data_IF_101359360984
#
_entry.id   IF_101359360984
#
_cell.length_a   1.000
_cell.length_b   1.000
_cell.length_c   1.000
_cell.angle_alpha   90.00
_cell.angle_beta   90.00
_cell.angle_gamma   90.00
#
_symmetry.space_group_name_H-M   'P 1'
#
loop_
_entity.id
_entity.type
_entity.pdbx_description
1 polymer ?
#
# COMPACT_ATOMS: atom_id res chain seq x y z
N UNK A 1 18.95 52.35 3.08
CA UNK A 1 20.16 52.76 2.33
C UNK A 1 21.13 52.04 1.77
N UNK A 2 21.29 50.92 0.89
CA UNK A 2 22.29 50.21 0.06
C UNK A 2 22.07 48.73 0.53
N UNK A 3 21.35 48.63 -0.83
CA UNK A 3 22.66 47.76 -1.88
C UNK A 3 23.25 46.64 -1.61
N UNK A 4 23.27 45.64 -2.84
CA UNK A 4 22.68 45.02 -3.64
C UNK A 4 23.55 43.90 -4.03
N UNK A 5 22.75 43.20 -5.04
CA UNK A 5 23.33 42.02 -6.33
C UNK A 5 24.00 40.89 -5.79
N UNK A 6 24.07 40.11 -6.81
CA UNK A 6 22.69 39.66 -7.78
C UNK A 6 23.91 37.72 -8.18
N UNK A 7 23.07 37.10 -9.04
CA UNK A 7 23.74 36.24 -10.00
C UNK A 7 23.04 34.52 -9.36
N UNK A 8 22.26 34.05 -10.16
CA UNK A 8 22.07 33.52 -11.21
C UNK A 8 22.96 32.41 -11.55
N UNK A 9 22.94 31.11 -11.16
CA UNK A 9 23.32 30.27 -12.10
C UNK A 9 22.54 29.02 -12.19
N UNK A 10 21.80 29.27 -13.10
CA UNK A 10 21.32 27.82 -14.32
C UNK A 10 22.21 26.69 -14.17
N UNK A 11 21.53 25.73 -13.95
CA UNK A 11 22.44 24.42 -14.70
C UNK A 11 21.50 23.05 -14.95
N UNK A 12 21.17 23.78 -16.01
CA UNK A 12 21.37 21.93 -17.48
C UNK A 12 20.48 20.78 -17.11
N UNK A 13 19.87 20.89 -18.05
CA UNK A 13 19.08 20.08 -18.65
C UNK A 13 19.88 18.83 -19.19
N UNK A 14 20.85 17.67 -19.04
CA UNK A 14 21.17 16.89 -20.33
C UNK A 14 20.14 15.75 -20.71
N UNK A 15 19.34 15.94 -21.92
CA UNK A 15 18.78 15.02 -22.40
C UNK A 15 19.71 14.01 -23.03
N UNK A 16 20.05 13.23 -23.49
CA UNK A 16 21.19 11.96 -24.02
C UNK A 16 19.75 11.14 -25.00
N UNK A 17 20.25 11.37 -26.42
CA UNK A 17 18.66 10.80 -27.49
C UNK A 17 19.89 9.99 -28.24
N UNK A 18 19.47 8.84 -28.81
CA UNK A 18 20.41 7.79 -29.64
C UNK A 18 19.58 7.09 -29.95
N UNK A 19 19.25 6.70 -31.14
CA UNK A 19 19.53 6.50 -32.35
C UNK A 19 20.21 5.29 -32.54
N UNK A 20 18.38 4.51 -33.29
CA UNK A 20 18.16 3.93 -34.29
C UNK A 20 19.22 3.05 -34.99
N UNK A 21 19.06 1.46 -35.21
CA UNK A 21 20.37 1.08 -36.54
C UNK A 21 18.92 0.32 -36.84
N UNK A 22 18.88 0.08 -38.18
CA UNK A 22 17.83 -0.73 -39.09
C UNK A 22 17.98 -2.09 -39.77
N UNK A 23 17.25 -2.24 -40.27
CA UNK A 23 17.04 -3.25 -41.38
C UNK A 23 17.51 -4.79 -40.43
N UNK A 24 16.53 -5.91 -41.56
CA UNK A 24 15.75 -6.33 -42.51
C UNK A 24 14.96 -7.72 -42.70
N UNK A 25 13.90 -8.02 -43.26
CA UNK A 25 13.19 -9.24 -43.40
C UNK A 25 12.37 -10.26 -42.78
N UNK A 26 11.43 -10.50 -42.84
CA UNK A 26 10.17 -11.94 -43.01
C UNK A 26 9.93 -12.68 -42.49
N UNK A 27 8.77 -12.25 -42.07
CA UNK A 27 7.33 -12.91 -41.57
C UNK A 27 7.47 -14.95 -41.50
N UNK A 28 6.61 -15.19 -40.62
CA UNK A 28 5.37 -15.22 -39.67
C UNK A 28 5.72 -16.01 -38.84
N UNK A 29 5.15 -16.09 -38.05
CA UNK A 29 4.67 -16.96 -36.76
C UNK A 29 4.19 -16.96 -35.39
N UNK A 30 2.63 -16.63 -34.87
CA UNK A 30 2.55 -17.24 -33.96
C UNK A 30 2.11 -16.10 -32.52
N UNK A 31 1.23 -15.87 -32.65
CA UNK A 31 1.00 -15.62 -31.12
C UNK A 31 1.30 -15.72 -29.60
N UNK A 32 1.68 -14.57 -28.91
CA UNK A 32 1.13 -14.34 -27.77
C UNK A 32 0.63 -13.01 -27.23
N UNK A 33 -0.25 -12.46 -27.15
CA UNK A 33 -0.92 -11.42 -26.47
C UNK A 33 0.25 -11.38 -24.99
N UNK A 34 0.93 -10.04 -24.76
CA UNK A 34 0.97 -9.81 -23.38
C UNK A 34 -0.02 -8.66 -22.72
N UNK A 35 -0.88 -9.96 -22.07
CA UNK A 35 -1.06 -9.05 -21.23
C UNK A 35 -0.27 -8.53 -19.99
N UNK A 36 -0.36 -7.27 -19.75
CA UNK A 36 0.22 -6.81 -18.51
C UNK A 36 -0.56 -7.04 -17.48
N UNK A 37 0.04 -8.13 -16.80
CA UNK A 37 -0.25 -8.65 -15.56
C UNK A 37 0.64 -7.73 -14.68
N UNK A 38 0.28 -6.88 -14.07
CA UNK A 38 0.75 -5.93 -13.09
C UNK A 38 0.50 -6.55 -11.62
N UNK A 39 1.07 -7.66 -11.42
CA UNK A 39 1.61 -7.54 -10.23
C UNK A 39 0.41 -7.91 -9.28
N UNK A 40 -1.04 -8.62 -9.50
CA UNK A 40 -1.83 -9.10 -8.09
C UNK A 40 -1.14 -10.41 -7.69
N UNK A 41 0.24 -10.23 -7.41
CA UNK A 41 -0.01 -11.62 -6.32
C UNK A 41 0.78 -11.03 -5.31
N UNK A 42 0.51 -11.01 -4.70
CA UNK A 42 1.04 -12.15 -3.22
C UNK A 42 0.04 -11.76 -2.04
N UNK A 43 -1.16 -12.05 -2.01
CA UNK A 43 -1.86 -12.12 -0.84
C UNK A 43 -2.65 -13.47 -1.16
N UNK A 44 -2.42 -14.24 -2.14
CA UNK A 44 -2.92 -15.76 -2.66
C UNK A 44 -1.63 -16.63 -1.98
N UNK A 45 -2.20 -17.64 -0.89
CA UNK A 45 -1.50 -18.73 -0.52
C UNK A 45 -0.64 -18.35 0.81
N UNK A 46 -1.22 -18.28 1.76
CA UNK A 46 -0.39 -19.04 2.92
C UNK A 46 -1.97 -18.72 4.34
N UNK A 47 -1.67 -19.79 5.18
CA UNK A 47 -2.84 -21.04 5.65
C UNK A 47 -3.19 -19.22 6.67
N UNK A 48 -4.31 -19.32 6.90
CA UNK A 48 -5.28 -18.35 8.14
C UNK A 48 -3.77 -18.11 9.31
N UNK A 49 -2.77 -17.20 9.52
CA UNK A 49 -2.04 -16.75 10.44
C UNK A 49 -3.01 -16.09 11.22
N UNK A 50 -2.99 -16.47 12.36
CA UNK A 50 -3.10 -15.75 13.60
C UNK A 50 -2.39 -14.27 13.72
N UNK A 51 -2.76 -13.25 13.31
CA UNK A 51 -2.17 -12.17 13.63
C UNK A 51 -2.70 -11.01 15.07
N UNK A 52 -1.40 -10.72 15.60
CA UNK A 52 -1.42 -9.85 16.76
C UNK A 52 -1.25 -8.28 16.20
N UNK A 53 -2.17 -7.22 16.86
CA UNK A 53 -2.09 -6.06 16.29
C UNK A 53 -2.39 -5.12 17.02
N UNK A 54 -2.21 -3.75 17.31
CA UNK A 54 -3.12 -2.80 18.11
C UNK A 54 -3.78 -1.36 17.35
N UNK A 55 -4.91 -1.76 17.76
CA UNK A 55 -6.05 -0.17 17.34
C UNK A 55 -5.06 0.99 17.76
N UNK A 56 -5.66 2.12 16.37
CA UNK A 56 -5.20 3.26 16.84
C UNK A 56 -6.22 3.99 15.99
N UNK A 57 -6.17 5.03 16.40
CA UNK A 57 -7.05 6.56 15.91
C UNK A 57 -6.24 7.63 15.49
N UNK A 58 -5.19 7.73 15.49
CA UNK A 58 -3.82 8.48 15.86
C UNK A 58 -3.66 9.37 14.12
N UNK A 59 -4.48 8.75 13.05
CA UNK A 59 -4.75 8.94 11.52
C UNK A 59 -6.10 9.23 11.34
N UNK A 60 -7.23 9.79 12.09
CA UNK A 60 -8.46 9.95 11.85
C UNK A 60 -8.70 11.07 11.15
N UNK A 61 -7.67 12.09 11.89
CA UNK A 61 -7.49 13.50 10.07
C UNK A 61 -6.53 13.87 9.61
N UNK A 62 -6.72 12.16 8.72
CA UNK A 62 -6.46 11.81 7.63
C UNK A 62 -7.07 10.98 6.91
N UNK A 63 -8.35 10.67 7.19
CA UNK A 63 -9.68 10.16 6.82
C UNK A 63 -9.54 8.41 7.31
N UNK A 64 -8.19 8.36 7.95
CA UNK A 64 -8.48 6.57 8.52
C UNK A 64 -8.47 6.77 10.00
N UNK A 65 -10.46 6.64 10.28
CA UNK A 65 -10.85 6.71 11.47
C UNK A 65 -10.28 5.89 12.71
N UNK A 66 -10.08 4.37 12.30
CA UNK A 66 -9.39 3.46 12.95
C UNK A 66 -8.61 2.42 12.18
N UNK A 67 -7.29 2.42 12.39
CA UNK A 67 -6.31 1.40 12.14
C UNK A 67 -6.46 0.66 12.88
N UNK A 68 -5.63 -1.07 12.53
CA UNK A 68 -4.96 -1.94 13.48
C UNK A 68 -3.58 -1.83 12.39
N UNK A 69 -2.50 -1.79 13.43
CA UNK A 69 -0.93 -2.42 13.36
C UNK A 69 -0.85 -3.75 13.35
N UNK A 70 -0.27 -4.08 12.55
CA UNK A 70 0.21 -5.65 12.56
C UNK A 70 1.47 -5.31 12.05
N UNK A 71 2.72 -6.75 12.65
CA UNK A 71 3.99 -6.94 12.25
C UNK A 71 3.94 -8.35 11.15
N UNK A 72 4.03 -7.99 9.67
CA UNK A 72 3.62 -9.64 8.79
C UNK A 72 4.73 -9.97 8.19
N UNK A 73 5.85 -10.59 8.46
CA UNK A 73 7.02 -11.06 7.42
C UNK A 73 8.12 -9.89 7.98
N UNK A 74 8.08 -9.48 9.22
CA UNK A 74 8.95 -8.48 10.04
C UNK A 74 8.99 -7.01 9.29
N UNK A 75 7.84 -6.89 8.85
CA UNK A 75 7.25 -5.20 8.22
C UNK A 75 6.18 -5.08 8.88
N UNK A 76 5.82 -4.11 9.51
CA UNK A 76 4.67 -3.01 9.80
C UNK A 76 3.63 -3.12 8.83
N UNK A 77 2.82 -3.34 8.70
CA UNK A 77 1.57 -3.50 7.78
C UNK A 77 0.57 -2.69 8.88
N UNK A 78 -0.49 -1.71 8.18
CA UNK A 78 -1.77 -1.14 8.62
C UNK A 78 -2.87 -1.92 7.64
N UNK A 79 -3.90 -2.01 8.76
CA UNK A 79 -4.75 -2.73 8.37
C UNK A 79 -5.91 -1.95 9.33
N UNK A 80 -7.24 -1.18 7.58
CA UNK A 80 -8.10 -0.54 7.93
C UNK A 80 -9.21 -2.03 8.06
N UNK A 81 -9.49 -1.70 9.23
CA UNK A 81 -10.64 -2.72 9.84
C UNK A 81 -11.92 -2.37 9.47
N UNK A 82 -13.09 -4.01 8.29
CA UNK A 82 -14.06 -3.58 7.78
C UNK A 82 -14.96 -4.36 8.70
N UNK A 83 -16.26 -3.67 8.76
CA UNK A 83 -16.88 -4.14 10.01
C UNK A 83 -16.73 -4.48 11.27
N UNK A 84 -15.44 -4.29 12.30
CA UNK A 84 -15.14 -4.64 12.97
C UNK A 84 -16.18 -3.80 14.01
N UNK A 85 -16.76 -4.67 15.38
CA UNK A 85 -17.53 -4.50 15.96
C UNK A 85 -16.78 -3.12 16.95
N UNK A 86 -17.53 -1.75 17.40
CA UNK A 86 -16.98 -0.82 18.38
C UNK A 86 -16.84 -1.38 19.43
N UNK A 87 -17.23 -2.23 20.15
CA UNK A 87 -16.36 -2.78 21.17
C UNK A 87 -14.81 -3.00 20.99
N UNK A 88 -14.02 -3.31 20.24
CA UNK A 88 -12.75 -3.71 19.55
C UNK A 88 -12.15 -2.46 18.56
N UNK A 89 -12.78 -1.46 18.40
CA UNK A 89 -12.08 -0.22 19.20
C UNK A 89 -12.08 1.25 19.40
N UNK A 90 -11.14 0.23 20.42
CA UNK A 90 -10.22 1.36 21.72
C UNK A 90 -8.64 1.37 21.65
N UNK A 91 -8.32 2.80 21.54
CA UNK A 91 -7.03 3.31 21.18
C UNK A 91 -5.87 2.31 21.99
N UNK A 92 -4.90 1.71 21.38
CA UNK A 92 -4.38 0.88 22.04
C UNK A 92 -4.52 -0.38 22.06
N UNK A 93 -5.63 -0.78 22.12
CA UNK A 93 -5.89 -2.00 22.28
C UNK A 93 -5.71 -3.18 21.21
N UNK A 94 -5.06 -4.01 22.13
CA UNK A 94 -4.03 -5.11 21.45
C UNK A 94 -5.36 -6.48 21.46
N UNK A 95 -5.05 -6.41 19.55
CA UNK A 95 -6.04 -7.62 19.10
C UNK A 95 -5.03 -9.01 19.03
N UNK A 96 -5.91 -10.30 18.76
CA UNK A 96 -5.37 -11.23 18.22
C UNK A 96 -6.78 -12.06 17.46
N UNK A 97 -6.44 -12.11 16.30
CA UNK A 97 -6.86 -12.19 14.96
C UNK A 97 -6.90 -12.95 14.06
N UNK A 98 -7.43 -13.70 12.89
CA UNK A 98 -7.39 -13.88 11.19
C UNK A 98 -7.84 -12.55 10.70
N UNK A 99 -6.89 -12.39 9.85
CA UNK A 99 -7.61 -11.39 9.10
C UNK A 99 -7.26 -12.25 7.59
N UNK A 100 -8.62 -11.35 6.43
CA UNK A 100 -8.74 -11.57 5.13
C UNK A 100 -8.51 -10.78 4.24
N UNK A 101 -8.32 -10.38 3.31
CA UNK A 101 -8.14 -9.11 2.40
C UNK A 101 -9.81 -8.64 2.06
N UNK A 102 -10.27 -7.39 1.89
CA UNK A 102 -11.20 -6.89 1.61
C UNK A 102 -10.91 -6.21 0.31
N UNK A 103 -12.55 -5.67 -0.42
CA UNK A 103 -12.35 -5.15 -1.82
C UNK A 103 -12.94 -3.42 -1.59
N UNK A 104 -13.24 -3.77 -0.30
CA UNK A 104 -14.52 -2.54 0.17
C UNK A 104 -13.53 -1.66 0.16
N UNK A 105 -14.60 -0.16 -0.08
CA UNK A 105 -13.57 1.05 -0.40
C UNK A 105 -13.67 1.47 0.93
N UNK A 106 -12.04 1.80 0.86
CA UNK A 106 -11.91 2.66 2.57
C UNK A 106 -11.68 4.15 2.38
N UNK A 107 -12.71 4.37 2.00
CA UNK A 107 -13.20 6.19 1.50
C UNK A 107 -12.35 6.62 0.80
N UNK A 108 -11.76 7.80 1.74
CA UNK A 108 -10.50 8.42 2.31
C UNK A 108 -9.09 8.05 2.87
N UNK A 109 -9.44 7.19 3.09
CA UNK A 109 -8.16 6.40 3.86
C UNK A 109 -7.33 5.83 3.40
N UNK A 110 -5.92 6.43 2.65
CA UNK A 110 -4.80 5.97 2.06
C UNK A 110 -3.76 4.91 2.52
N UNK A 111 -3.61 5.10 3.91
CA UNK A 111 -2.59 4.34 4.66
C UNK A 111 -3.07 2.91 5.23
N UNK A 112 -3.55 2.11 4.77
CA UNK A 112 -3.89 1.05 5.45
C UNK A 112 -4.63 0.20 4.10
N UNK A 113 -4.60 -1.11 4.21
CA UNK A 113 -5.27 -1.90 3.50
C UNK A 113 -7.11 -2.64 3.92
N UNK A 114 -7.65 -2.89 3.39
CA UNK A 114 -8.90 -3.33 3.75
C UNK A 114 -9.13 -4.56 4.28
N UNK A 115 -9.05 -4.89 5.19
CA UNK A 115 -9.61 -5.97 5.69
C UNK A 115 -9.99 -6.18 6.83
N UNK A 116 -11.02 -7.94 7.02
CA UNK A 116 -12.39 -8.50 7.70
C UNK A 116 -11.29 -8.84 8.61
N UNK A 117 -11.51 -8.79 9.64
CA UNK A 117 -10.92 -9.53 11.17
C UNK A 117 -12.06 -10.73 11.12
N UNK A 118 -11.55 -11.70 11.74
CA UNK A 118 -11.96 -12.63 11.69
C UNK A 118 -11.65 -13.77 13.40
N UNK A 119 -12.42 -14.10 14.04
CA UNK A 119 -12.11 -14.63 15.30
C UNK A 119 -11.30 -13.69 16.51
N UNK A 120 -11.91 -12.92 16.31
CA UNK A 120 -10.96 -11.37 17.22
C UNK A 120 -11.33 -11.78 18.80
N UNK A 121 -10.32 -11.69 19.51
CA UNK A 121 -9.81 -11.70 20.75
C UNK A 121 -9.07 -10.46 21.61
N UNK A 122 -9.31 -10.20 22.35
CA UNK A 122 -8.60 -9.33 22.97
C UNK A 122 -8.15 -9.83 24.02
N UNK A 123 -6.50 -9.07 24.42
CA UNK A 123 -5.46 -9.69 25.38
C UNK A 123 -6.24 -9.08 26.90
N UNK A 124 -6.46 -10.11 27.48
CA UNK A 124 -7.19 -9.43 29.36
C UNK A 124 -5.42 -8.95 29.72
#
# INVERSE_FOLDING_TARGET
>A
MSTRHSLFLASLFALVFSVSCGGNRTTPATDPTPASETSEETLSNTGTSVLDGFVTAAYAADGCPWLVQVTTRGAEEWLIPIALDERYLVEGQRLRFTARPSRASSGSCSRGRPAILEEVRTDE
#
